data_IF_843995649913
#
_entry.id   IF_843995649913
#
_cell.length_a   1.000
_cell.length_b   1.000
_cell.length_c   1.000
_cell.angle_alpha   90.00
_cell.angle_beta   90.00
_cell.angle_gamma   90.00
#
_symmetry.space_group_name_H-M   'P 1'
#
loop_
_entity.id
_entity.type
_entity.pdbx_description
1 polymer ?
#
# COMPACT_ATOMS: atom_id res chain seq x y z
N UNK A 1 -0.86 3.79 -17.75
CA UNK A 1 -1.63 3.75 -16.48
C UNK A 1 -0.83 4.65 -15.12
N UNK A 2 -1.28 5.04 -13.83
CA UNK A 2 -0.82 5.64 -12.57
C UNK A 2 -1.64 6.07 -11.85
N UNK A 3 -0.71 6.01 -10.67
CA UNK A 3 -1.21 6.19 -9.30
C UNK A 3 -0.54 7.93 -8.69
N UNK A 4 -1.17 8.26 -8.12
CA UNK A 4 -0.45 9.34 -7.12
C UNK A 4 -1.71 8.79 -5.95
N UNK A 5 -0.57 8.95 -4.46
CA UNK A 5 -1.16 8.50 -3.47
C UNK A 5 -0.63 10.01 -2.25
N UNK A 6 -2.11 10.74 -1.81
CA UNK A 6 -1.72 11.73 -1.25
C UNK A 6 -2.31 11.88 0.53
N UNK A 7 -1.01 11.76 0.97
CA UNK A 7 -1.07 11.22 2.41
C UNK A 7 -1.79 12.79 3.33
N UNK A 8 -2.70 13.03 3.55
CA UNK A 8 -3.15 14.51 4.25
C UNK A 8 -3.57 14.22 6.21
N UNK A 9 -2.57 14.19 6.93
CA UNK A 9 -2.47 14.52 8.03
C UNK A 9 -3.31 15.17 9.06
N UNK A 10 -3.68 16.25 8.60
CA UNK A 10 -4.47 17.18 9.17
C UNK A 10 -6.31 16.67 8.83
N UNK A 11 -6.56 15.93 8.13
CA UNK A 11 -7.63 14.89 7.98
C UNK A 11 -7.81 13.97 8.07
N UNK A 12 -6.79 13.33 8.55
CA UNK A 12 -6.53 11.94 8.87
C UNK A 12 -7.28 10.60 8.04
N UNK A 13 -6.59 11.18 6.93
CA UNK A 13 -7.01 10.79 5.20
C UNK A 13 -5.97 10.51 4.14
N UNK A 14 -5.93 9.84 3.52
CA UNK A 14 -5.38 9.34 2.67
C UNK A 14 -5.80 9.19 0.89
N UNK A 15 -5.59 10.16 0.33
CA UNK A 15 -6.18 10.25 -1.28
C UNK A 15 -5.59 9.84 -2.23
N UNK A 16 -6.25 8.58 -2.89
CA UNK A 16 -6.06 7.76 -4.24
C UNK A 16 -6.55 8.61 -5.69
N UNK A 17 -5.67 9.08 -6.21
CA UNK A 17 -5.82 9.38 -7.49
C UNK A 17 -5.41 8.67 -8.53
N UNK A 18 -6.06 8.09 -9.63
CA UNK A 18 -5.32 7.15 -10.57
C UNK A 18 -5.54 8.23 -12.38
N UNK A 19 -5.12 8.21 -12.78
CA UNK A 19 -4.65 8.52 -14.19
C UNK A 19 -4.35 7.89 -15.52
N UNK A 20 -4.91 7.15 -16.32
CA UNK A 20 -5.14 6.77 -17.37
C UNK A 20 -4.38 7.19 -18.74
N UNK A 21 -3.62 8.61 -18.73
CA UNK A 21 -3.15 9.09 -19.99
C UNK A 21 -2.00 9.71 -19.27
N UNK A 22 -1.25 8.95 -18.38
CA UNK A 22 0.25 8.99 -18.42
C UNK A 22 0.52 10.67 -17.78
N UNK A 23 -0.75 10.99 -16.80
CA UNK A 23 -0.81 11.97 -15.88
C UNK A 23 -1.03 12.92 -16.44
N UNK A 24 -1.61 13.27 -17.68
CA UNK A 24 -2.24 14.97 -17.80
C UNK A 24 -3.71 14.93 -17.59
N UNK A 25 -4.44 13.85 -16.94
CA UNK A 25 -5.24 14.16 -15.86
C UNK A 25 -5.44 13.35 -14.83
N UNK A 26 -6.01 13.30 -13.94
CA UNK A 26 -6.05 13.09 -12.26
C UNK A 26 -7.59 12.73 -11.93
N UNK A 27 -8.69 11.74 -11.32
CA UNK A 27 -9.09 11.48 -11.00
C UNK A 27 -9.38 10.35 -9.64
N UNK A 28 -9.55 11.32 -8.51
CA UNK A 28 -9.85 10.61 -7.50
C UNK A 28 -10.92 9.55 -7.75
N UNK A 29 -9.63 8.06 -7.19
CA UNK A 29 -10.52 6.85 -7.23
C UNK A 29 -11.10 6.91 -6.28
N UNK A 30 -10.39 6.75 -4.66
CA UNK A 30 -10.47 6.50 -3.45
C UNK A 30 -9.94 7.28 -2.61
N UNK A 31 -10.56 7.09 -1.37
CA UNK A 31 -10.28 7.81 0.05
C UNK A 31 -10.03 6.79 1.11
N UNK A 32 -9.20 6.77 1.77
CA UNK A 32 -8.94 5.72 2.95
C UNK A 32 -8.63 6.55 4.18
N UNK A 33 -9.30 6.40 5.09
CA UNK A 33 -9.52 7.11 6.46
C UNK A 33 -8.42 6.95 7.56
N UNK A 34 -7.21 7.09 7.09
CA UNK A 34 -6.08 6.54 7.18
C UNK A 34 -5.27 7.73 7.12
N UNK A 35 -4.00 8.47 8.12
CA UNK A 35 -3.36 9.56 7.87
C UNK A 35 -2.21 9.58 7.23
N UNK A 36 -1.92 8.71 7.07
CA UNK A 36 -0.31 8.11 6.99
C UNK A 36 0.08 6.65 5.90
N UNK A 37 0.70 6.83 5.23
CA UNK A 37 1.19 5.58 4.64
C UNK A 37 2.57 5.63 4.74
N UNK A 38 3.10 4.52 5.27
CA UNK A 38 4.42 4.13 5.27
C UNK A 38 4.94 3.23 3.99
N UNK A 39 4.31 2.64 3.27
CA UNK A 39 5.08 1.71 2.56
C UNK A 39 3.37 1.65 0.98
N UNK A 40 4.28 1.94 -0.34
CA UNK A 40 2.80 1.49 -1.34
C UNK A 40 3.66 0.88 -2.31
N UNK A 41 2.93 -0.31 -2.70
CA UNK A 41 3.52 -1.44 -3.84
C UNK A 41 2.19 -1.36 -4.90
N UNK A 42 2.52 -1.65 -5.88
CA UNK A 42 2.12 -1.42 -7.44
C UNK A 42 2.08 -3.02 -7.91
N UNK A 43 0.90 -3.85 -8.26
CA UNK A 43 0.53 -5.23 -8.55
C UNK A 43 -0.41 -4.80 -9.64
N UNK A 44 0.13 -6.04 -10.35
CA UNK A 44 -1.15 -6.35 -11.50
C UNK A 44 -2.26 -5.53 -11.38
N UNK A 45 -3.10 -5.62 -10.46
CA UNK A 45 -4.65 -5.68 -10.25
C UNK A 45 -4.90 -4.34 -9.09
N UNK A 46 -4.12 -3.65 -8.78
CA UNK A 46 -4.30 -2.81 -7.21
C UNK A 46 -3.10 -1.86 -6.91
N UNK A 47 -3.47 -1.52 -6.30
CA UNK A 47 -2.80 -0.86 -4.91
C UNK A 47 -2.24 -1.77 -3.96
N UNK A 48 -1.16 -1.61 -3.10
CA UNK A 48 -0.79 -2.27 -1.69
C UNK A 48 -0.45 -1.06 -1.24
N UNK A 49 -0.99 -0.77 -0.24
CA UNK A 49 -0.87 0.47 0.49
C UNK A 49 -0.42 -0.15 2.41
N UNK A 50 0.79 0.23 3.22
CA UNK A 50 0.78 0.01 4.49
C UNK A 50 0.18 1.29 5.13
N UNK A 51 -1.11 1.30 5.94
CA UNK A 51 -1.06 2.46 6.69
C UNK A 51 -0.46 2.06 7.85
N UNK A 52 0.24 3.50 8.38
CA UNK A 52 0.60 3.54 9.73
C UNK A 52 -0.57 4.18 10.81
N UNK A 53 -0.63 3.85 12.05
CA UNK A 53 -1.47 4.32 13.50
C UNK A 53 -0.29 5.91 13.51
N UNK A 54 -0.97 6.38 15.07
CA UNK A 54 -0.09 7.22 15.50
C UNK A 54 0.79 7.65 16.02
N UNK A 55 1.33 6.02 16.18
CA UNK A 55 3.06 5.70 16.47
C UNK A 55 3.51 5.21 15.51
N UNK A 56 3.75 4.92 14.30
CA UNK A 56 4.04 4.59 13.63
C UNK A 56 4.16 3.08 13.11
N UNK A 57 3.07 2.63 13.80
CA UNK A 57 2.91 0.70 13.75
C UNK A 57 1.96 0.14 12.44
N UNK A 58 2.25 -0.45 11.91
CA UNK A 58 1.22 -1.09 10.64
C UNK A 58 1.11 -2.71 11.40
N UNK A 59 -0.71 -2.87 11.59
CA UNK A 59 -0.52 -4.35 12.14
C UNK A 59 -1.49 -4.90 10.58
N UNK A 60 -1.41 -3.76 9.40
CA UNK A 60 -2.46 -4.74 8.42
C UNK A 60 -1.93 -3.77 7.23
N UNK A 61 -2.41 -4.42 6.28
CA UNK A 61 -2.13 -3.72 4.40
C UNK A 61 -3.49 -3.56 4.38
N UNK A 62 -3.55 -2.33 3.38
CA UNK A 62 -4.81 -2.22 2.47
C UNK A 62 -4.45 -2.26 0.69
N UNK A 63 -5.46 -3.35 0.39
CA UNK A 63 -5.29 -3.38 -0.64
C UNK A 63 -6.55 -2.74 -1.49
N UNK A 64 -6.32 -1.83 -2.58
CA UNK A 64 -7.16 -1.15 -3.58
C UNK A 64 -7.48 -1.89 -4.75
N UNK A 65 -7.93 -2.72 -4.98
CA UNK A 65 -8.46 -3.53 -6.47
C UNK A 65 -8.58 -2.06 -7.12
N UNK A 66 -8.23 -2.37 -8.73
CA UNK A 66 -8.79 -1.54 -9.78
C UNK A 66 -9.66 -0.99 -9.86
N UNK A 67 -10.91 -2.07 -8.98
CA UNK A 67 -12.16 -1.81 -9.17
C UNK A 67 -12.94 -0.63 -8.30
N UNK A 68 -11.78 -0.04 -7.44
CA UNK A 68 -12.22 1.26 -6.00
C UNK A 68 -12.41 0.16 -4.89
N UNK A 69 -12.52 -1.03 -4.98
CA UNK A 69 -12.91 -2.09 -3.43
C UNK A 69 -11.43 -1.58 -2.77
N UNK A 70 -11.92 -1.96 -1.19
CA UNK A 70 -11.04 -1.88 -0.38
C UNK A 70 -10.69 -3.03 0.35
N UNK A 71 -9.86 -3.93 0.67
CA UNK A 71 -9.66 -4.66 1.32
C UNK A 71 -8.41 -4.65 2.64
N UNK A 72 -8.78 -4.85 3.87
CA UNK A 72 -8.15 -5.01 4.59
C UNK A 72 -7.20 -6.35 5.00
N UNK A 73 -6.27 -6.81 4.94
CA UNK A 73 -5.44 -7.69 4.72
C UNK A 73 -4.43 -8.13 6.20
N UNK A 74 -5.01 -8.93 6.88
CA UNK A 74 -3.76 -8.65 8.52
C UNK A 74 -2.33 -9.02 7.68
N UNK A 75 -1.51 -8.70 8.23
CA UNK A 75 -0.04 -9.15 8.19
C UNK A 75 0.39 -10.32 9.04
N UNK A 76 1.12 -11.15 8.70
CA UNK A 76 1.47 -12.21 9.90
C UNK A 76 1.96 -11.58 11.14
N UNK A 77 2.12 -11.73 12.07
CA UNK A 77 1.64 -11.48 13.86
C UNK A 77 3.36 -10.34 13.63
N UNK A 78 3.54 -9.07 13.33
CA UNK A 78 5.08 -8.86 13.14
C UNK A 78 5.15 -8.24 14.77
N UNK A 79 6.02 -8.01 15.39
CA UNK A 79 6.45 -8.04 16.77
C UNK A 79 6.41 -6.02 16.59
N UNK A 80 6.29 -5.85 17.65
CA UNK A 80 5.80 -4.38 18.01
C UNK A 80 7.84 -3.87 17.27
N UNK A 81 7.87 -2.64 17.22
CA UNK A 81 8.90 -2.00 16.33
C UNK A 81 9.83 -2.07 15.11
N UNK A 82 9.25 -2.98 14.42
CA UNK A 82 9.43 -3.28 12.96
C UNK A 82 8.98 -2.56 11.96
N UNK A 83 9.57 -1.97 10.88
CA UNK A 83 9.52 -1.10 9.95
C UNK A 83 9.29 -2.04 9.00
N UNK A 84 8.21 -2.31 8.28
CA UNK A 84 7.95 -3.29 6.88
C UNK A 84 7.83 -2.47 5.56
N UNK A 85 8.52 -2.72 4.55
CA UNK A 85 8.80 -1.76 3.39
C UNK A 85 8.04 -3.40 2.15
N UNK A 86 6.84 -2.67 1.51
CA UNK A 86 6.60 -3.26 0.33
C UNK A 86 7.18 -3.37 -1.15
N UNK A 87 7.56 -4.21 -1.96
CA UNK A 87 8.68 -3.88 -2.81
C UNK A 87 8.23 -5.02 -4.26
N UNK A 88 7.61 -4.05 -5.17
CA UNK A 88 7.20 -5.35 -6.41
C UNK A 88 8.91 -5.29 -7.04
N UNK A 89 8.18 -6.05 -8.38
CA UNK A 89 9.23 -6.91 -9.41
C UNK A 89 8.33 -6.40 -10.63
N UNK A 90 8.97 -5.70 -11.13
CA UNK A 90 8.55 -5.60 -12.80
C UNK A 90 7.39 -5.94 -13.23
N UNK A 91 6.85 -7.05 -13.05
CA UNK A 91 5.73 -7.79 -13.74
C UNK A 91 4.88 -7.67 -12.68
N UNK A 92 4.73 -6.71 -11.95
CA UNK A 92 3.93 -6.79 -10.85
C UNK A 92 3.12 -7.90 -10.45
N UNK A 93 3.68 -9.28 -9.96
CA UNK A 93 3.11 -10.27 -9.68
C UNK A 93 4.17 -10.46 -8.14
N UNK A 94 5.29 -10.80 -8.56
CA UNK A 94 6.28 -11.14 -7.48
C UNK A 94 6.61 -9.74 -7.13
N UNK A 95 6.96 -9.96 -5.50
CA UNK A 95 6.91 -8.89 -4.67
C UNK A 95 7.28 -9.31 -2.97
N UNK A 96 8.08 -9.01 -2.59
CA UNK A 96 8.86 -8.93 -1.55
C UNK A 96 7.85 -7.87 -0.15
N UNK A 97 8.09 -8.25 0.76
CA UNK A 97 7.04 -8.11 1.68
C UNK A 97 8.91 -7.83 2.97
N UNK A 98 9.37 -6.66 3.11
CA UNK A 98 10.86 -7.15 4.21
C UNK A 98 10.59 -6.47 5.36
N UNK A 99 11.04 -7.18 6.59
CA UNK A 99 11.18 -6.67 7.65
C UNK A 99 12.44 -6.14 8.11
N UNK A 100 12.66 -5.29 8.21
CA UNK A 100 14.65 -4.49 8.75
C UNK A 100 14.57 -4.64 9.63
N UNK A 101 14.61 -5.04 10.69
CA UNK A 101 14.80 -4.89 12.06
C UNK A 101 15.48 -6.62 12.72
N UNK A 102 14.68 -7.46 11.20
CA UNK A 102 14.98 -9.15 12.21
C UNK A 102 15.12 -9.98 10.74
N UNK A 103 14.93 -9.14 9.75
CA UNK A 103 15.90 -9.95 8.35
C UNK A 103 14.70 -11.38 8.46
N UNK A 104 13.39 -11.00 8.41
CA UNK A 104 12.24 -11.95 8.05
C UNK A 104 12.07 -10.95 6.72
N UNK A 105 12.15 -12.11 5.23
CA UNK A 105 11.42 -11.91 3.91
C UNK A 105 10.00 -12.44 3.90
N UNK A 106 8.96 -11.98 3.63
CA UNK A 106 7.77 -12.45 3.17
C UNK A 106 7.99 -12.48 1.40
N UNK A 107 7.47 -13.57 0.73
CA UNK A 107 7.57 -13.57 -0.69
C UNK A 107 5.70 -13.55 -1.54
N UNK A 108 5.59 -12.49 -2.12
CA UNK A 108 4.18 -13.28 -3.04
C UNK A 108 4.66 -13.32 -4.49
N UNK A 109 3.81 -14.04 -5.03
CA UNK A 109 3.82 -14.71 -6.59
C UNK A 109 2.59 -14.15 -7.57
N UNK A 110 1.59 -13.16 -6.77
CA UNK A 110 0.33 -13.29 -7.16
C UNK A 110 0.15 -11.60 -6.61
N UNK A 111 0.61 -10.48 -6.63
CA UNK A 111 0.48 -9.31 -6.46
C UNK A 111 -0.40 -8.99 -4.86
N UNK A 112 -0.02 -10.31 -4.32
CA UNK A 112 -0.02 -10.07 -2.65
C UNK A 112 -1.65 -10.33 -2.12
N UNK A 113 -1.99 -11.32 -3.32
CA UNK A 113 -3.48 -11.92 -2.82
C UNK A 113 -3.08 -13.01 -1.89
#
# INVERSE_FOLDING_TARGET
MGWVVASHSARHQTDIYKTADGGLHWALLSSLPEAAVQSIGVAESGLLLMPVDSDSHSDHLMFLADGGGWERRSLPTVPPNVSVSVQFLPDMKHGWLLRDNYGDLFQTADGGR
#
